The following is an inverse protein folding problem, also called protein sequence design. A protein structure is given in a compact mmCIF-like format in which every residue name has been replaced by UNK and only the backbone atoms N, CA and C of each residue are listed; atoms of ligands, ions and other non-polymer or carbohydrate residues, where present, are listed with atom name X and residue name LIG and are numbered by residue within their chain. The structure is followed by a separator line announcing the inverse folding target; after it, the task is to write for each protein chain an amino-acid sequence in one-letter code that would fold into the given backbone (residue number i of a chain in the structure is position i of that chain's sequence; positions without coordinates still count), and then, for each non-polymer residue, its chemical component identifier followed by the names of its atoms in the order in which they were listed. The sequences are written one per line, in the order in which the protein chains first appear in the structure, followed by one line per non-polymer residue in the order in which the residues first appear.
data_IF_519684087148
#
_entry.id   IF_519684087148
#
_cell.length_a   1.000
_cell.length_b   1.000
_cell.length_c   1.000
_cell.angle_alpha   90.00
_cell.angle_beta   90.00
_cell.angle_gamma   90.00
#
_symmetry.space_group_name_H-M   'P 1'
#
loop_
_entity.id
_entity.type
_entity.pdbx_description
1 polymer ?
#
# COMPACT_ATOMS: atom_id res chain seq x y z
N UNK A 1 -51.41 -34.08 43.57
CA UNK A 1 -50.95 -33.11 42.94
C UNK A 1 -49.98 -31.98 43.67
N UNK A 2 -50.17 -31.63 44.51
CA UNK A 2 -49.52 -30.09 44.80
C UNK A 2 -47.52 -30.74 45.05
N UNK A 3 -46.77 -31.82 45.30
CA UNK A 3 -45.63 -31.92 45.27
C UNK A 3 -45.28 -32.11 43.83
N UNK A 4 -45.55 -32.28 42.56
CA UNK A 4 -45.65 -32.30 41.24
C UNK A 4 -45.26 -30.74 40.72
N UNK A 5 -46.36 -30.25 41.29
CA UNK A 5 -46.64 -28.36 40.88
C UNK A 5 -44.97 -28.02 41.54
N UNK A 6 -44.67 -28.14 42.72
CA UNK A 6 -44.02 -27.78 43.52
C UNK A 6 -42.20 -27.88 42.94
N UNK A 7 -42.18 -29.44 42.57
CA UNK A 7 -40.81 -29.63 41.73
C UNK A 7 -40.56 -29.12 40.47
N UNK A 8 -41.78 -29.15 39.48
CA UNK A 8 -41.92 -28.23 38.39
C UNK A 8 -41.57 -26.70 38.46
N UNK A 9 -42.25 -26.50 39.17
CA UNK A 9 -41.79 -24.72 39.58
C UNK A 9 -40.23 -24.41 39.80
N UNK A 10 -39.48 -25.53 40.74
CA UNK A 10 -38.38 -25.83 41.32
C UNK A 10 -37.23 -25.41 40.01
N UNK A 11 -37.25 -26.99 39.12
CA UNK A 11 -37.30 -27.08 38.01
C UNK A 11 -36.64 -25.89 36.89
N UNK A 12 -37.84 -25.43 36.75
CA UNK A 12 -38.19 -24.33 36.18
C UNK A 12 -37.20 -22.94 36.42
N UNK A 13 -37.40 -22.71 37.87
CA UNK A 13 -36.39 -21.46 38.20
C UNK A 13 -34.97 -22.09 38.33
N UNK A 14 -34.96 -22.99 38.50
CA UNK A 14 -33.12 -23.84 38.46
C UNK A 14 -32.95 -23.27 37.28
N UNK A 15 -34.03 -23.54 35.51
CA UNK A 15 -33.13 -23.85 34.30
C UNK A 15 -32.93 -21.92 34.24
N UNK A 16 -34.18 -21.09 34.47
CA UNK A 16 -34.23 -19.84 34.22
C UNK A 16 -32.50 -19.23 35.16
N UNK A 17 -32.06 -19.83 36.26
CA UNK A 17 -30.47 -19.14 36.97
C UNK A 17 -29.50 -19.88 35.65
N UNK A 18 -29.78 -21.60 35.84
CA UNK A 18 -28.57 -22.05 34.43
C UNK A 18 -28.49 -21.23 33.42
N UNK A 19 -29.62 -20.84 32.69
CA UNK A 19 -29.44 -19.82 31.55
C UNK A 19 -29.02 -18.27 31.67
N UNK A 20 -29.34 -17.43 32.72
CA UNK A 20 -28.98 -16.28 32.98
C UNK A 20 -27.31 -16.32 33.49
N UNK A 21 -27.08 -17.95 33.88
CA UNK A 21 -25.65 -17.91 34.51
C UNK A 21 -24.40 -17.95 32.98
N UNK A 22 -25.38 -18.89 31.96
CA UNK A 22 -24.51 -19.00 30.51
C UNK A 22 -24.73 -17.86 29.77
N UNK A 23 -25.45 -16.85 30.00
CA UNK A 23 -25.07 -15.59 29.33
C UNK A 23 -24.34 -14.73 30.32
N UNK A 24 -24.18 -14.56 31.27
CA UNK A 24 -23.26 -13.58 31.97
C UNK A 24 -22.04 -14.27 31.93
N UNK A 25 -21.55 -15.60 31.90
CA UNK A 25 -20.65 -16.29 31.25
C UNK A 25 -19.88 -15.84 29.85
N UNK A 26 -20.87 -16.52 28.84
CA UNK A 26 -20.34 -15.45 27.34
C UNK A 26 -20.66 -14.34 27.35
N UNK A 27 -21.28 -13.64 27.71
CA UNK A 27 -21.47 -12.29 27.13
C UNK A 27 -20.23 -11.06 27.81
N UNK A 28 -20.20 -11.47 29.36
CA UNK A 28 -19.48 -10.60 30.21
C UNK A 28 -17.99 -11.39 30.95
N UNK A 29 -18.33 -12.62 31.47
CA UNK A 29 -16.88 -13.13 32.19
C UNK A 29 -16.18 -13.49 30.92
N UNK A 30 -16.42 -14.32 29.96
CA UNK A 30 -15.31 -14.71 28.88
C UNK A 30 -14.69 -13.38 27.71
N UNK A 31 -15.88 -12.48 27.55
CA UNK A 31 -15.15 -11.48 26.89
C UNK A 31 -13.91 -10.35 28.16
N UNK A 32 -14.41 -10.13 28.90
CA UNK A 32 -13.68 -9.29 30.10
C UNK A 32 -12.55 -9.87 30.33
N UNK A 33 -12.47 -11.56 30.80
CA UNK A 33 -11.09 -12.12 30.58
C UNK A 33 -10.32 -12.50 29.31
N UNK A 34 -10.89 -12.22 28.38
CA UNK A 34 -9.84 -12.19 26.88
C UNK A 34 -9.31 -10.50 26.61
N UNK A 35 -10.20 -9.37 26.85
CA UNK A 35 -9.43 -8.14 27.33
C UNK A 35 -8.28 -7.98 28.26
N UNK A 36 -8.91 -8.31 29.08
CA UNK A 36 -7.41 -8.66 30.46
C UNK A 36 -6.66 -9.18 28.98
N UNK A 37 -6.46 -9.96 29.46
CA UNK A 37 -5.34 -11.25 28.54
C UNK A 37 -4.51 -9.89 27.11
N UNK A 38 -5.45 -9.19 26.52
CA UNK A 38 -4.94 -8.43 25.31
C UNK A 38 -4.30 -7.72 26.28
N UNK A 39 -4.86 -6.97 27.29
CA UNK A 39 -4.06 -5.78 27.62
C UNK A 39 -2.73 -6.22 28.24
N UNK A 40 -2.85 -7.34 29.02
CA UNK A 40 -1.47 -7.35 29.27
C UNK A 40 -0.24 -8.00 28.35
N UNK A 41 -0.99 -8.15 27.54
CA UNK A 41 0.35 -8.80 25.97
C UNK A 41 0.01 -7.21 25.28
N UNK A 42 -0.27 -6.21 25.37
CA UNK A 42 0.21 -4.77 25.06
C UNK A 42 1.16 -4.76 26.11
N UNK A 43 0.86 -4.49 27.31
CA UNK A 43 2.11 -4.20 28.23
C UNK A 43 3.62 -4.67 28.12
N UNK A 44 3.28 -5.96 27.77
CA UNK A 44 4.60 -6.51 27.32
C UNK A 44 5.04 -6.97 25.84
N UNK A 45 4.40 -5.53 24.57
CA UNK A 45 4.44 -5.45 23.70
C UNK A 45 4.53 -6.39 22.45
N UNK A 46 3.68 -7.68 23.20
CA UNK A 46 3.03 -8.61 22.08
C UNK A 46 1.64 -7.73 21.58
N UNK A 47 2.30 -6.79 21.05
CA UNK A 47 0.83 -6.57 19.54
C UNK A 47 0.22 -7.48 18.97
N UNK A 48 0.78 -8.27 18.30
CA UNK A 48 0.42 -9.24 17.22
C UNK A 48 -0.66 -10.02 18.06
N UNK A 49 0.04 -10.94 19.12
CA UNK A 49 -0.97 -11.71 20.14
C UNK A 49 -2.30 -10.83 20.68
N UNK A 50 -2.11 -9.38 20.60
CA UNK A 50 -2.99 -8.78 21.44
C UNK A 50 -3.96 -8.49 20.58
N UNK A 51 -3.58 -7.88 19.44
CA UNK A 51 -4.83 -7.21 18.36
C UNK A 51 -5.59 -8.93 17.88
N UNK A 52 -4.81 -10.11 17.92
CA UNK A 52 -5.58 -11.09 17.25
C UNK A 52 -6.27 -11.95 18.26
N UNK A 53 -6.75 -11.70 19.62
CA UNK A 53 -7.39 -11.51 20.52
C UNK A 53 -8.69 -10.44 20.46
N UNK A 54 -8.15 -9.47 20.46
CA UNK A 54 -9.11 -8.23 20.11
C UNK A 54 -10.10 -7.99 18.77
N UNK A 55 -9.82 -9.13 17.95
CA UNK A 55 -10.10 -9.36 16.82
C UNK A 55 -11.31 -10.22 16.68
N UNK A 56 -11.07 -11.60 17.28
CA UNK A 56 -12.19 -12.09 17.79
C UNK A 56 -12.76 -11.73 19.00
N UNK A 57 -12.96 -10.46 18.93
CA UNK A 57 -14.36 -10.04 20.30
C UNK A 57 -15.17 -9.58 19.43
N UNK A 58 -16.70 -9.49 19.90
CA UNK A 58 -17.83 -8.81 19.53
C UNK A 58 -18.00 -7.93 20.90
N UNK A 59 -16.89 -6.80 21.28
CA UNK A 59 -16.98 -6.29 22.53
C UNK A 59 -16.78 -4.63 22.60
N UNK A 60 -17.47 -3.53 23.02
CA UNK A 60 -17.15 -2.39 22.42
C UNK A 60 -15.22 -1.82 22.89
N UNK A 61 -15.65 -1.95 24.15
CA UNK A 61 -14.18 -1.95 24.46
C UNK A 61 -12.78 -2.45 23.87
N UNK A 62 -13.01 -3.39 23.16
CA UNK A 62 -12.01 -4.36 22.56
C UNK A 62 -12.16 -3.82 21.36
N UNK A 63 -12.70 -3.09 20.73
CA UNK A 63 -12.83 -1.97 18.98
C UNK A 63 -11.75 -0.95 19.36
N UNK A 64 -12.20 -0.36 20.19
CA UNK A 64 -11.45 0.95 20.78
C UNK A 64 -10.02 0.50 21.21
N UNK A 65 -9.81 -0.31 21.43
CA UNK A 65 -8.58 -0.78 22.12
C UNK A 65 -7.69 -1.18 20.99
N UNK A 66 -8.49 -2.18 20.10
CA UNK A 66 -7.77 -2.48 18.67
C UNK A 66 -6.99 -1.49 18.01
N UNK A 67 -8.15 -0.33 17.56
CA UNK A 67 -7.76 0.76 16.80
C UNK A 67 -6.94 1.13 17.60
N UNK A 68 -7.03 1.87 19.00
CA UNK A 68 -5.67 2.02 19.76
C UNK A 68 -4.29 1.77 19.09
N UNK A 69 -4.55 0.18 19.42
CA UNK A 69 -3.01 -0.48 18.92
C UNK A 69 -2.54 -0.79 17.65
N UNK A 70 -3.56 -0.66 16.43
CA UNK A 70 -3.37 -0.79 15.51
C UNK A 70 -1.95 -0.47 14.52
N UNK A 71 -1.58 0.38 14.72
CA UNK A 71 -0.68 0.95 14.30
C UNK A 71 1.15 -0.08 14.28
N UNK A 72 1.03 -0.06 15.90
CA UNK A 72 2.38 -1.17 16.46
C UNK A 72 1.81 -2.38 16.34
N UNK A 73 0.50 -2.88 15.94
CA UNK A 73 0.34 -4.17 15.41
C UNK A 73 1.11 -4.27 13.80
N UNK A 74 0.62 -3.33 13.36
CA UNK A 74 1.23 -3.12 11.30
C UNK A 74 2.28 -3.12 11.69
N UNK A 75 3.61 -1.66 12.52
CA UNK A 75 4.55 -1.88 12.66
C UNK A 75 4.83 -3.41 12.96
N UNK A 76 4.53 -3.71 14.19
CA UNK A 76 5.40 -5.39 14.64
C UNK A 76 5.51 -6.52 13.20
N UNK A 77 4.56 -6.43 12.39
CA UNK A 77 4.49 -7.29 11.28
C UNK A 77 5.30 -6.40 9.78
N UNK A 78 5.53 -5.23 9.89
CA UNK A 78 6.15 -4.78 9.09
C UNK A 78 8.01 -5.27 9.33
N UNK A 79 8.22 -4.96 10.52
CA UNK A 79 9.31 -5.29 11.49
C UNK A 79 9.86 -7.05 11.09
N UNK A 80 9.18 -7.89 10.83
CA UNK A 80 9.40 -9.14 10.66
C UNK A 80 8.97 -9.52 9.00
N UNK A 81 8.84 -8.19 8.04
CA UNK A 81 9.19 -8.86 6.89
C UNK A 81 10.55 -8.64 6.14
N UNK A 82 10.58 -9.86 4.86
CA UNK A 82 11.81 -10.54 4.53
C UNK A 82 11.66 -9.44 3.20
N UNK A 83 13.17 -9.10 2.87
CA UNK A 83 13.21 -9.00 1.24
C UNK A 83 13.02 -9.73 0.17
N UNK A 84 11.73 -9.51 -0.66
CA UNK A 84 10.70 -10.59 -1.91
C UNK A 84 9.90 -10.87 -1.21
N UNK A 85 9.37 -10.72 0.08
CA UNK A 85 7.75 -10.46 0.66
C UNK A 85 7.12 -9.69 0.34
N UNK A 86 5.56 -10.11 0.29
CA UNK A 86 4.63 -9.09 -0.11
C UNK A 86 4.29 -8.81 1.73
N UNK A 87 3.69 -7.38 2.31
CA UNK A 87 3.30 -6.51 3.80
C UNK A 87 2.24 -6.21 3.00
N UNK A 88 0.61 -5.59 3.69
CA UNK A 88 0.26 -4.94 3.51
C UNK A 88 -0.35 -4.27 4.41
N UNK A 89 -0.44 -2.91 4.14
CA UNK A 89 -0.46 -1.53 4.81
C UNK A 89 -0.87 -0.35 3.74
N UNK A 90 -2.03 0.80 4.64
CA UNK A 90 -2.44 1.94 3.93
C UNK A 90 -3.71 1.08 2.65
N UNK A 91 -4.55 1.85 2.60
CA UNK A 91 -5.65 1.54 1.45
C UNK A 91 -6.02 2.66 0.75
N UNK A 92 -5.98 1.92 -0.79
CA UNK A 92 -6.59 2.79 -1.99
C UNK A 92 -7.40 2.53 -2.82
N UNK A 93 -8.28 2.80 -3.46
CA UNK A 93 -9.44 2.42 -4.64
C UNK A 93 -8.65 1.52 -5.36
N UNK A 94 -8.49 0.31 -5.98
CA UNK A 94 -8.20 -0.63 -6.68
C UNK A 94 -8.78 -1.42 -7.28
N UNK A 95 -11.02 -1.67 -6.94
CA UNK A 95 -11.35 -2.56 -7.88
C UNK A 95 -12.22 -1.24 -8.73
N UNK A 96 -12.48 -0.10 -8.52
CA UNK A 96 -13.09 0.65 -9.04
C UNK A 96 -14.49 0.71 -8.89
N UNK A 97 -14.60 0.25 -7.91
CA UNK A 97 -15.89 0.17 -6.83
C UNK A 97 -16.53 1.36 -5.68
N UNK A 98 -16.51 2.50 -6.05
CA UNK A 98 -16.50 3.56 -4.99
C UNK A 98 -17.12 3.57 -3.91
N UNK A 99 -18.08 2.78 -3.63
CA UNK A 99 -19.04 2.36 -3.04
C UNK A 99 -19.03 1.01 -1.57
N UNK A 100 -17.61 0.35 -2.04
CA UNK A 100 -17.11 -0.06 -0.84
C UNK A 100 -15.96 0.39 0.38
N UNK A 101 -15.32 1.27 -0.61
CA UNK A 101 -14.43 1.94 0.36
C UNK A 101 -12.82 1.18 -0.27
N UNK A 102 -11.70 2.25 -0.09
CA UNK A 102 -10.56 1.91 -0.31
C UNK A 102 -10.20 0.25 -0.02
N UNK A 103 -9.18 -0.40 -0.80
CA UNK A 103 -8.51 -1.62 -0.66
C UNK A 103 -7.44 -1.57 0.38
N UNK A 104 -7.07 -2.22 0.83
CA UNK A 104 -5.78 -2.35 1.36
C UNK A 104 -4.88 -3.18 0.90
N UNK A 105 -3.75 -2.06 0.30
CA UNK A 105 -2.87 -2.08 -0.53
C UNK A 105 -1.23 -3.40 0.01
N UNK A 106 -1.13 -4.00 -1.35
CA UNK A 106 0.20 -4.64 -1.38
C UNK A 106 1.07 -4.30 -1.45
N UNK A 107 2.39 -4.29 -0.58
CA UNK A 107 3.69 -3.82 -1.11
C UNK A 107 4.76 -5.32 -1.19
N UNK A 108 5.60 -5.36 -2.40
CA UNK A 108 6.88 -5.91 -2.45
C UNK A 108 7.70 -5.13 -1.66
N UNK A 109 8.24 -6.25 -0.63
CA UNK A 109 9.85 -5.59 -0.15
C UNK A 109 10.71 -5.51 -0.69
N UNK A 110 11.84 -4.42 -1.39
CA UNK A 110 12.57 -4.16 -2.53
C UNK A 110 14.09 -4.17 -1.81
N UNK A 111 14.19 -3.49 -0.24
CA UNK A 111 15.29 -3.85 0.94
C UNK A 111 14.99 -3.82 1.87
N UNK A 112 15.53 -4.00 3.15
CA UNK A 112 15.46 -3.94 4.56
C UNK A 112 16.41 -3.45 4.82
N UNK A 113 16.83 -2.72 5.96
CA UNK A 113 17.92 -1.83 6.59
C UNK A 113 17.31 -1.99 7.57
N UNK A 114 18.42 -1.86 9.33
CA UNK A 114 18.08 -1.93 10.20
C UNK A 114 16.75 -1.69 11.20
N UNK A 115 16.52 -0.34 10.12
CA UNK A 115 15.13 0.53 11.10
C UNK A 115 14.01 0.97 9.76
N UNK A 116 14.56 0.82 8.75
CA UNK A 116 13.08 0.95 7.51
C UNK A 116 13.23 -0.25 6.58
N UNK A 117 12.46 -0.46 5.79
CA UNK A 117 12.18 -1.31 4.65
C UNK A 117 11.65 -0.47 3.53
N UNK A 118 12.28 -0.78 2.12
CA UNK A 118 12.18 -0.32 0.80
C UNK A 118 11.03 -1.20 0.33
N UNK A 119 9.54 0.18 0.11
CA UNK A 119 8.50 -1.34 -0.76
C UNK A 119 8.36 -0.54 -1.96
N UNK A 120 7.80 -1.31 -2.72
CA UNK A 120 7.20 -0.78 -3.83
C UNK A 120 5.27 -1.39 -4.26
N UNK A 121 4.92 -0.81 -4.59
CA UNK A 121 3.18 -1.48 -4.45
C UNK A 121 3.09 -2.91 -5.69
N UNK A 122 2.56 -3.98 -4.88
CA UNK A 122 2.19 -4.95 -6.00
C UNK A 122 2.06 -5.36 -7.60
N UNK A 123 0.66 -3.76 -7.20
CA UNK A 123 -0.04 -3.55 -8.61
C UNK A 123 -0.15 -2.07 -8.67
N UNK A 124 0.46 -1.83 -9.91
CA UNK A 124 0.11 -0.27 -10.81
C UNK A 124 -1.55 0.29 -10.16
N UNK A 125 -1.21 1.34 -9.42
CA UNK A 125 -3.10 1.62 -8.32
C UNK A 125 -3.50 2.75 -9.22
N UNK A 126 -3.34 3.79 -9.53
CA UNK A 126 -3.41 4.79 -10.67
C UNK A 126 -2.55 4.71 -11.60
N UNK A 127 -3.38 5.89 -12.82
CA UNK A 127 -2.96 6.12 -13.86
C UNK A 127 -3.01 7.97 -13.98
N UNK A 128 -1.69 7.94 -14.14
CA UNK A 128 -1.26 9.38 -14.09
C UNK A 128 -0.30 9.99 -14.95
N UNK A 129 -0.61 11.25 -15.65
CA UNK A 129 0.37 12.16 -16.68
C UNK A 129 1.51 12.16 -15.74
N UNK A 130 2.82 11.91 -16.18
CA UNK A 130 4.15 12.47 -15.49
C UNK A 130 4.19 13.76 -15.37
N UNK A 131 3.72 14.27 -16.57
CA UNK A 131 3.88 16.15 -16.15
C UNK A 131 2.49 16.23 -17.20
N UNK A 132 1.62 17.14 -16.39
CA UNK A 132 0.48 17.96 -17.10
C UNK A 132 0.79 19.19 -18.34
N UNK A 133 1.64 20.19 -18.10
CA UNK A 133 2.47 20.82 -18.84
C UNK A 133 2.90 20.03 -20.10
N UNK A 134 3.19 21.01 -21.20
CA UNK A 134 3.57 20.75 -22.28
C UNK A 134 5.46 21.22 -22.55
N UNK A 135 5.83 21.19 -21.28
CA UNK A 135 7.09 21.83 -21.10
C UNK A 135 8.57 21.15 -21.31
N UNK A 136 9.28 21.20 -20.55
CA UNK A 136 10.72 20.36 -20.45
C UNK A 136 10.27 20.16 -18.79
N UNK A 137 10.77 18.60 -18.42
CA UNK A 137 9.94 18.30 -17.00
C UNK A 137 11.37 17.67 -16.60
N UNK A 138 11.99 17.59 -15.42
CA UNK A 138 12.34 16.81 -14.25
C UNK A 138 11.63 16.20 -13.52
N UNK A 139 11.95 15.02 -12.37
CA UNK A 139 11.41 14.51 -11.68
C UNK A 139 10.91 15.37 -10.73
N UNK A 140 12.23 16.69 -10.44
CA UNK A 140 11.62 18.16 -9.17
C UNK A 140 10.36 18.52 -9.59
N UNK A 141 10.12 18.82 -11.11
CA UNK A 141 9.28 19.83 -11.21
C UNK A 141 7.92 19.00 -11.88
N UNK A 142 8.08 17.79 -11.90
CA UNK A 142 6.48 17.35 -12.73
C UNK A 142 5.99 16.76 -11.94
N UNK A 143 4.11 17.30 -12.78
CA UNK A 143 2.94 16.81 -11.41
C UNK A 143 2.65 16.00 -10.69
N UNK A 144 3.83 14.94 -11.20
CA UNK A 144 2.99 12.95 -10.65
C UNK A 144 4.02 13.19 -9.36
N UNK A 145 5.03 14.06 -9.52
CA UNK A 145 5.52 14.00 -8.00
C UNK A 145 4.77 14.75 -7.03
N UNK A 146 4.25 15.68 -7.62
CA UNK A 146 3.60 16.44 -6.64
C UNK A 146 1.93 15.95 -5.88
N UNK A 147 1.35 15.05 -7.33
CA UNK A 147 0.36 14.30 -6.73
C UNK A 147 0.84 13.01 -5.75
N UNK A 148 1.86 12.56 -5.72
CA UNK A 148 2.60 11.30 -4.82
C UNK A 148 3.11 11.95 -3.52
N UNK A 149 3.57 12.61 -3.57
CA UNK A 149 3.98 13.84 -2.25
C UNK A 149 2.96 14.29 -1.90
N UNK A 150 1.23 14.41 -2.10
CA UNK A 150 0.56 15.25 -1.73
C UNK A 150 -1.03 14.27 -1.66
N UNK A 151 -1.93 14.23 -2.83
CA UNK A 151 -3.31 13.74 -2.89
C UNK A 151 -3.23 12.19 -2.83
N UNK A 152 -1.86 11.67 -3.62
CA UNK A 152 -1.77 9.65 -2.79
C UNK A 152 -1.43 9.88 -1.38
N UNK A 153 -0.42 10.36 -1.11
CA UNK A 153 -0.02 10.24 0.37
C UNK A 153 -1.17 10.27 1.31
N UNK A 154 -2.09 11.54 1.48
CA UNK A 154 -3.14 11.74 1.64
C UNK A 154 -3.84 10.80 2.17
N UNK A 155 -4.27 10.26 0.66
CA UNK A 155 -5.75 9.36 0.60
C UNK A 155 -5.15 7.88 0.62
N UNK A 156 -3.75 7.53 0.86
CA UNK A 156 -3.57 6.02 0.85
C UNK A 156 -3.23 5.91 2.28
N UNK A 157 -2.96 6.82 3.39
CA UNK A 157 -2.37 6.31 4.50
C UNK A 157 -3.26 7.36 5.51
N UNK A 158 -3.45 7.52 6.66
CA UNK A 158 -3.71 7.60 8.01
C UNK A 158 -2.28 8.66 8.19
N UNK A 159 -2.66 9.69 8.72
CA UNK A 159 -1.59 10.70 9.29
C UNK A 159 -0.81 10.06 10.05
N UNK A 160 -1.62 9.33 11.12
CA UNK A 160 0.05 8.11 11.81
C UNK A 160 0.71 7.50 10.85
N UNK A 161 0.33 6.54 10.02
CA UNK A 161 0.73 6.06 9.01
C UNK A 161 2.12 6.79 8.26
N UNK A 162 1.59 7.74 7.52
CA UNK A 162 2.52 9.11 6.90
C UNK A 162 3.69 9.34 8.27
N UNK A 163 3.42 9.22 9.58
CA UNK A 163 4.90 10.04 9.80
C UNK A 163 5.69 8.62 10.14
N UNK A 164 5.03 7.27 9.92
CA UNK A 164 5.99 5.88 9.52
C UNK A 164 6.88 6.08 8.45
N UNK A 165 6.37 7.34 7.27
CA UNK A 165 7.46 7.62 5.96
C UNK A 165 7.89 8.29 6.24
N UNK A 166 9.30 8.41 6.02
CA UNK A 166 10.11 9.52 6.45
C UNK A 166 10.38 10.28 4.93
N UNK A 167 10.78 11.22 5.12
CA UNK A 167 11.54 12.45 4.01
C UNK A 167 12.76 11.63 3.76
N UNK A 168 12.95 11.04 2.11
CA UNK A 168 13.96 10.83 1.91
C UNK A 168 14.79 11.78 0.51
N UNK A 169 16.02 11.65 0.99
CA UNK A 169 16.64 12.20 -0.53
C UNK A 169 16.78 11.30 -1.79
N UNK A 170 15.77 11.75 -2.69
CA UNK A 170 15.83 11.27 -3.96
C UNK A 170 16.86 11.59 -5.01
N UNK A 171 17.60 10.50 -5.30
CA UNK A 171 18.47 11.45 -6.55
C UNK A 171 18.57 11.06 -7.75
N UNK A 172 18.61 12.16 -8.20
CA UNK A 172 18.36 12.60 -9.68
C UNK A 172 19.75 12.51 -10.91
N UNK A 173 19.00 10.45 -10.82
CA UNK A 173 19.83 9.37 -11.64
C UNK A 173 19.52 9.62 -13.22
N UNK A 174 20.81 10.05 -13.81
CA UNK A 174 20.95 10.06 -15.03
C UNK A 174 20.19 8.64 -15.82
N UNK A 175 19.82 8.92 -17.24
CA UNK A 175 19.61 7.98 -17.98
C UNK A 175 20.78 6.88 -18.41
N UNK A 176 20.84 5.40 -18.11
CA UNK A 176 22.33 5.26 -18.78
C UNK A 176 22.86 5.58 -20.25
N UNK A 177 21.75 5.58 -21.16
CA UNK A 177 21.62 5.39 -22.66
C UNK A 177 21.59 6.83 -23.14
N UNK A 178 21.18 8.28 -22.52
CA UNK A 178 20.79 9.68 -23.06
C UNK A 178 21.43 10.22 -22.14
N UNK A 179 22.18 11.28 -22.44
CA UNK A 179 22.60 12.67 -21.81
C UNK A 179 21.55 13.28 -21.24
N UNK A 180 20.16 13.17 -21.58
CA UNK A 180 19.59 13.61 -21.29
C UNK A 180 19.40 14.50 -19.44
N UNK A 181 19.44 15.59 -19.13
CA UNK A 181 19.50 16.33 -17.70
C UNK A 181 18.55 16.03 -16.98
N UNK A 182 18.89 15.11 -16.09
CA UNK A 182 17.83 14.34 -14.94
C UNK A 182 17.35 15.28 -13.64
N UNK A 183 17.73 16.73 -13.91
CA UNK A 183 17.35 17.64 -12.83
C UNK A 183 18.05 17.28 -11.91
N UNK A 184 17.60 17.89 -10.42
CA UNK A 184 18.08 17.73 -9.32
C UNK A 184 17.78 16.83 -8.51
N UNK A 185 18.70 16.41 -7.56
CA UNK A 185 17.81 15.47 -6.00
C UNK A 185 16.90 15.92 -5.56
N UNK A 186 15.48 15.09 -5.01
CA UNK A 186 14.41 15.71 -4.47
C UNK A 186 14.45 15.28 -2.59
N UNK A 187 13.71 16.03 -2.19
CA UNK A 187 13.05 15.47 -0.98
C UNK A 187 11.53 14.82 -0.84
N UNK A 188 11.61 13.32 -1.10
CA UNK A 188 9.86 13.22 -1.07
C UNK A 188 9.91 11.73 0.18
N UNK A 189 8.99 11.62 0.30
CA UNK A 189 8.10 10.42 1.08
C UNK A 189 8.10 9.53 0.41
N UNK A 190 7.08 9.59 -0.61
CA UNK A 190 6.91 9.07 -1.76
C UNK A 190 7.52 9.22 -3.56
N UNK A 191 8.14 8.15 -3.86
CA UNK A 191 8.70 8.32 -5.30
C UNK A 191 8.18 7.37 -5.96
N UNK A 192 8.91 7.44 -7.13
CA UNK A 192 9.21 6.31 -8.60
C UNK A 192 10.70 5.81 -8.43
N UNK A 193 11.14 4.58 -9.06
CA UNK A 193 12.14 3.95 -8.65
C UNK A 193 12.93 4.83 -9.98
N UNK A 194 14.40 5.51 -10.24
CA UNK A 194 14.54 4.95 -11.06
C UNK A 194 15.45 3.88 -12.34
N UNK A 195 15.64 4.35 -13.70
CA UNK A 195 16.22 2.95 -13.96
C UNK A 195 17.43 1.85 -13.46
N UNK A 196 18.15 3.34 -12.84
CA UNK A 196 19.16 2.15 -12.08
C UNK A 196 18.81 1.79 -10.87
N UNK A 197 18.04 2.15 -10.36
CA UNK A 197 17.03 1.24 -8.93
C UNK A 197 16.45 -0.15 -10.15
N UNK A 198 15.16 0.35 -10.69
CA UNK A 198 14.49 -0.77 -11.20
C UNK A 198 15.57 -1.81 -11.95
N UNK A 199 17.08 -1.80 -12.44
CA UNK A 199 17.37 -2.78 -13.18
C UNK A 199 18.79 -3.37 -11.92
N UNK A 200 18.26 -2.47 -10.97
CA UNK A 200 19.90 -3.18 -9.93
C UNK A 200 19.10 -4.26 -9.25
N UNK A 201 19.92 -5.73 -9.96
CA UNK A 201 19.59 -7.35 -9.31
C UNK A 201 19.14 -7.29 -7.60
N UNK A 202 19.75 -6.11 -6.87
CA UNK A 202 18.95 -6.28 -5.82
C UNK A 202 17.79 -6.15 -5.62
N UNK A 203 17.04 -5.46 -6.16
CA UNK A 203 15.78 -5.20 -6.12
C UNK A 203 14.29 -6.34 -7.29
N UNK A 204 15.45 -6.85 -8.70
CA UNK A 204 14.59 -7.42 -9.37
C UNK A 204 15.38 -8.54 -10.09
N UNK A 205 14.92 -9.92 -9.55
CA UNK A 205 16.16 -10.62 -10.81
C UNK A 205 16.21 -10.27 -11.68
N UNK A 206 15.64 -10.03 -12.71
CA UNK A 206 15.21 -9.56 -14.18
C UNK A 206 14.14 -8.94 -15.20
N UNK A 207 13.71 -9.38 -15.93
CA UNK A 207 12.69 -8.21 -16.78
C UNK A 207 11.40 -8.87 -15.96
N UNK A 208 11.51 -9.96 -15.96
CA UNK A 208 9.94 -11.04 -15.51
C UNK A 208 9.77 -10.42 -13.99
N UNK A 209 10.76 -10.14 -13.25
CA UNK A 209 10.38 -9.85 -12.00
C UNK A 209 9.46 -8.29 -11.77
N UNK A 210 10.14 -7.27 -12.72
CA UNK A 210 9.80 -5.98 -12.80
C UNK A 210 8.21 -5.95 -13.77
N UNK A 211 7.20 -7.20 -14.42
CA UNK A 211 6.64 -7.02 -15.10
C UNK A 211 5.61 -6.42 -13.68
N UNK A 212 4.55 -5.97 -13.83
CA UNK A 212 3.26 -5.28 -13.22
C UNK A 212 1.92 -5.40 -13.76
N UNK A 213 0.84 -5.51 -12.85
CA UNK A 213 -0.51 -5.65 -13.00
C UNK A 213 -1.09 -4.29 -12.89
N UNK A 214 -1.82 -3.71 -13.32
CA UNK A 214 -2.80 -2.53 -12.75
C UNK A 214 -3.89 -3.33 -12.23
N UNK A 215 -4.52 -2.59 -11.17
CA UNK A 215 -5.67 -2.59 -10.61
C UNK A 215 -6.99 -1.96 -11.59
N UNK A 216 -8.15 -2.73 -11.37
CA UNK A 216 -8.97 -1.93 -12.12
C UNK A 216 -9.20 -1.26 -12.17
N UNK A 217 -9.04 -0.15 -10.91
CA UNK A 217 -9.09 1.50 -10.94
C UNK A 217 -8.17 1.95 -11.76
N UNK A 218 -6.97 1.58 -12.10
CA UNK A 218 -5.78 2.05 -13.02
C UNK A 218 -6.50 2.28 -14.21
N UNK A 219 -7.06 0.83 -14.56
CA UNK A 219 -7.48 1.02 -15.63
C UNK A 219 -8.64 1.83 -16.52
N UNK A 220 -9.45 1.73 -15.36
CA UNK A 220 -10.35 2.55 -15.45
C UNK A 220 -10.27 4.15 -15.32
N UNK A 221 -9.01 4.35 -15.04
CA UNK A 221 -8.18 5.37 -15.09
C UNK A 221 -7.64 5.74 -16.63
N UNK A 222 -7.46 4.81 -16.68
CA UNK A 222 -6.75 4.70 -18.78
C UNK A 222 -5.24 4.20 -19.09
N UNK A 223 -5.20 3.63 -18.23
CA UNK A 223 -4.04 2.99 -17.79
C UNK A 223 -4.02 2.00 -19.42
N UNK A 224 -2.76 2.03 -19.98
CA UNK A 224 -2.67 0.61 -20.97
C UNK A 224 -2.35 -0.51 -20.17
N UNK A 225 -3.92 -1.14 -20.83
CA UNK A 225 -3.97 -2.69 -20.55
C UNK A 225 -3.48 -3.71 -21.68
N UNK A 226 -2.16 -4.20 -21.41
CA UNK A 226 -1.27 -5.68 -22.41
C UNK A 226 -2.02 -6.73 -21.76
N UNK A 227 -2.26 -7.45 -22.70
CA UNK A 227 -2.80 -9.03 -22.66
C UNK A 227 -4.01 -9.19 -21.06
N UNK A 228 -3.30 -9.82 -20.76
CA UNK A 228 -3.87 -10.84 -19.74
C UNK A 228 -4.22 -9.77 -18.12
N UNK A 229 -3.71 -8.34 -18.86
CA UNK A 229 -3.59 -7.18 -17.47
C UNK A 229 -2.47 -6.94 -17.53
N UNK A 230 -0.99 -7.32 -18.01
CA UNK A 230 -0.32 -6.32 -17.81
C UNK A 230 -0.26 -4.50 -18.12
N UNK A 231 0.81 -3.87 -17.07
CA UNK A 231 0.40 -2.66 -17.83
C UNK A 231 2.17 -1.83 -17.52
N UNK A 232 2.33 -0.81 -18.94
CA UNK A 232 3.67 0.35 -18.20
C UNK A 232 3.30 1.28 -17.20
N UNK A 233 4.25 0.86 -16.68
CA UNK A 233 4.68 2.00 -15.51
C UNK A 233 6.19 3.18 -15.53
N UNK A 234 5.65 4.11 -15.08
CA UNK A 234 6.74 5.22 -14.81
C UNK A 234 7.60 5.17 -14.02
N UNK A 235 9.15 5.91 -14.46
CA UNK A 235 10.31 5.30 -13.65
C UNK A 235 10.24 7.33 -13.62
N UNK A 236 10.96 8.04 -12.43
CA UNK A 236 11.18 9.55 -12.49
C UNK A 236 12.92 9.59 -13.37
N UNK A 237 13.38 8.44 -13.96
CA UNK A 237 14.53 9.24 -14.48
C UNK A 237 14.01 9.29 -16.25
N UNK A 238 14.54 10.57 -16.42
CA UNK A 238 14.61 11.25 -18.23
C UNK A 238 14.49 10.60 -19.10
N UNK A 239 13.57 10.48 -19.98
CA UNK A 239 14.03 9.80 -21.28
C UNK A 239 14.98 10.34 -22.27
N UNK A 240 14.66 9.70 -23.59
CA UNK A 240 15.45 10.30 -24.36
C UNK A 240 15.42 11.48 -24.77
N UNK A 241 14.95 12.66 -24.20
CA UNK A 241 14.74 14.32 -23.99
C UNK A 241 13.99 14.95 -22.86
N UNK A 242 14.41 16.01 -22.41
CA UNK A 242 13.92 16.42 -21.70
C UNK A 242 12.46 17.24 -21.41
N UNK A 243 11.70 16.29 -22.29
CA UNK A 243 10.03 16.64 -22.22
C UNK A 243 9.78 15.05 -22.43
N UNK A 244 10.62 14.17 -22.00
CA UNK A 244 10.00 12.65 -21.46
C UNK A 244 10.43 11.87 -20.38
N UNK A 245 10.12 11.30 -19.76
CA UNK A 245 10.41 10.03 -18.55
C UNK A 245 10.53 8.80 -19.20
N UNK A 246 11.37 7.97 -18.36
CA UNK A 246 11.38 6.65 -18.59
C UNK A 246 10.44 5.55 -17.81
N UNK A 247 10.11 4.32 -18.35
CA UNK A 247 8.88 3.62 -17.50
C UNK A 247 9.56 2.34 -18.07
N UNK A 248 9.00 1.14 -17.57
CA UNK A 248 8.86 -0.50 -17.74
C UNK A 248 7.38 -0.66 -18.50
N UNK A 249 7.91 -1.22 -20.03
CA UNK A 249 6.96 -1.72 -20.30
C UNK A 249 6.51 -3.15 -20.12
N UNK A 250 4.98 -3.73 -20.49
CA UNK A 250 4.59 -5.03 -20.26
C UNK A 250 5.72 -6.07 -20.31
N UNK A 251 6.85 -5.99 -20.47
CA UNK A 251 7.09 -7.17 -20.44
C UNK A 251 8.46 -7.08 -19.36
N UNK A 252 8.73 -5.61 -18.69
CA UNK A 252 9.65 -5.37 -17.73
C UNK A 252 10.76 -5.15 -18.21
N UNK A 253 10.53 -4.83 -19.69
CA UNK A 253 11.96 -4.43 -20.61
C UNK A 253 12.00 -2.87 -19.65
N UNK A 254 13.15 -2.08 -19.89
CA UNK A 254 13.42 -0.32 -19.75
C UNK A 254 13.27 0.30 -20.98
N UNK A 255 12.03 1.03 -20.97
CA UNK A 255 11.56 1.89 -22.35
C UNK A 255 11.43 2.87 -21.82
N UNK A 256 12.43 3.72 -22.44
CA UNK A 256 12.97 4.99 -22.88
C UNK A 256 12.42 6.40 -23.63
N UNK A 257 11.61 5.52 -24.37
CA UNK A 257 10.66 5.82 -25.43
C UNK A 257 11.85 6.97 -26.61
N UNK A 258 12.14 6.91 -27.67
CA UNK A 258 12.08 7.69 -29.03
C UNK A 258 10.96 8.20 -29.65
N UNK A 259 9.47 7.67 -29.31
CA UNK A 259 8.54 8.31 -29.56
C UNK A 259 7.58 8.63 -28.57
N UNK A 260 7.30 10.10 -28.46
CA UNK A 260 6.18 10.93 -27.82
C UNK A 260 5.00 10.29 -28.22
N UNK A 261 4.14 10.44 -27.21
CA UNK A 261 2.69 10.98 -26.94
C UNK A 261 2.27 11.80 -26.07
N UNK A 262 2.48 12.87 -26.84
CA UNK A 262 2.22 14.05 -26.12
C UNK A 262 0.62 14.53 -26.45
N UNK A 263 -0.35 14.21 -26.38
CA UNK A 263 -1.78 14.89 -26.52
C UNK A 263 -2.68 13.99 -27.00
N UNK A 264 -3.48 13.98 -26.38
CA UNK A 264 -5.26 13.54 -27.16
C UNK A 264 -5.62 13.74 -28.54
N UNK A 265 -4.66 13.99 -29.30
CA UNK A 265 -5.33 14.12 -30.76
C UNK A 265 -4.67 13.34 -31.60
N UNK A 266 -4.96 12.77 -32.35
CA UNK A 266 -4.70 11.58 -32.88
C UNK A 266 -3.82 11.38 -34.40
N UNK A 267 -2.73 10.59 -34.42
CA UNK A 267 -2.27 9.71 -35.76
C UNK A 267 -0.93 9.94 -36.44
N UNK A 268 -0.83 8.89 -36.48
CA UNK A 268 0.73 8.46 -37.75
C UNK A 268 1.84 8.18 -37.08
N UNK A 269 2.49 6.98 -36.91
CA UNK A 269 2.11 5.29 -37.21
C UNK A 269 2.73 4.23 -36.62
N UNK A 270 2.43 3.58 -35.79
CA UNK A 270 2.55 1.72 -35.97
C UNK A 270 4.01 1.36 -37.08
N UNK A 271 4.87 1.03 -36.11
CA UNK A 271 5.27 -0.53 -35.94
C UNK A 271 5.56 -1.27 -34.62
N UNK A 272 4.88 -1.76 -33.71
CA UNK A 272 4.79 -2.54 -33.49
C UNK A 272 3.32 -2.81 -32.23
N UNK A 273 2.40 -3.51 -32.89
CA UNK A 273 1.33 -4.29 -32.07
C UNK A 273 -0.02 -3.27 -31.36
N UNK A 274 -0.90 -2.76 -32.85
CA UNK A 274 -1.97 -3.23 -31.67
C UNK A 274 -2.65 -2.30 -30.74
N UNK A 275 -3.05 -1.38 -31.34
CA UNK A 275 -4.49 -0.47 -30.05
C UNK A 275 -3.16 -0.10 -28.95
N UNK A 276 -2.70 1.15 -30.18
CA UNK A 276 -2.02 2.32 -29.03
C UNK A 276 -2.36 3.86 -29.99
N UNK A 277 -3.95 4.08 -29.19
CA UNK A 277 -3.91 5.53 -29.25
C UNK A 277 -4.16 6.43 -27.79
N UNK A 278 -2.90 6.77 -27.55
CA UNK A 278 -2.59 8.05 -26.34
C UNK A 278 -2.17 7.01 -25.02
N UNK A 279 -1.51 5.93 -25.24
CA UNK A 279 -0.95 5.42 -23.96
C UNK A 279 -0.91 6.21 -22.83
N UNK A 280 -1.79 6.38 -21.59
CA UNK A 280 -1.44 7.01 -20.29
C UNK A 280 -0.88 5.69 -19.64
N UNK A 281 0.51 5.96 -18.86
CA UNK A 281 0.93 4.84 -18.16
C UNK A 281 0.65 4.76 -16.34
N UNK A 282 0.85 3.60 -16.33
CA UNK A 282 -0.05 3.45 -14.47
C UNK A 282 1.35 3.70 -13.57
N UNK A 283 0.93 4.34 -12.57
CA UNK A 283 1.68 4.80 -11.29
C UNK A 283 2.20 3.25 -10.60
N UNK A 284 2.82 3.23 -10.20
CA UNK A 284 3.63 2.54 -9.28
C UNK A 284 4.57 2.51 -7.98
N UNK A 285 3.91 3.52 -7.10
CA UNK A 285 4.55 4.28 -6.32
C UNK A 285 5.68 3.29 -5.25
N UNK A 286 6.88 4.18 -4.72
CA UNK A 286 7.53 3.25 -3.70
C UNK A 286 8.08 4.40 -2.73
N UNK A 287 8.29 3.57 -1.71
CA UNK A 287 8.63 4.55 -0.56
C UNK A 287 9.18 3.81 0.74
N UNK A 288 10.03 4.57 1.34
CA UNK A 288 10.67 3.84 2.23
C UNK A 288 9.35 3.87 3.60
N UNK A 289 9.44 2.75 5.11
CA UNK A 289 8.68 3.11 5.85
C UNK A 289 9.79 2.78 7.03
N UNK A 290 9.64 4.09 7.96
CA UNK A 290 10.63 3.55 9.10
C UNK A 290 10.18 2.75 10.21
N UNK A 291 10.47 1.70 10.68
CA UNK A 291 10.26 0.80 11.80
C UNK A 291 10.63 1.34 13.24
N UNK A 292 11.52 2.63 13.46
CA UNK A 292 11.47 3.23 14.34
C UNK A 292 10.50 4.28 14.71
N UNK A 293 9.82 4.43 14.02
CA UNK A 293 8.96 5.94 14.86
C UNK A 293 8.04 4.93 15.42
N UNK A 294 7.86 5.51 16.39
CA UNK A 294 6.86 5.41 17.84
C UNK A 294 7.50 4.74 18.81
N UNK A 295 8.77 5.06 18.59
CA UNK A 295 9.65 4.31 20.23
C UNK A 295 9.40 5.37 21.10
N UNK A 296 8.52 6.61 21.53
CA UNK A 296 8.37 7.36 22.77
C UNK A 296 7.35 6.58 23.46
N UNK A 297 7.75 5.84 24.21
CA UNK A 297 6.99 5.86 25.93
C UNK A 297 7.14 7.22 26.33
N UNK A 298 6.13 7.99 25.95
CA UNK A 298 6.14 9.61 27.17
C UNK A 298 5.95 8.99 28.16
N UNK A 299 7.40 9.14 28.73
CA UNK A 299 7.60 8.65 30.46
C UNK A 299 6.96 9.83 30.85
#
# INVERSE_FOLDING_TARGET
MKQKKTIIIMASLFIVVCIAFSILLTMVIIPSQKLNKAKKLIDSGDYEAAYSILSNLNYKDSEDLRNSIKLQYEKALLSKASVGSYVIWGTYEQDNNLENGAEEIEWLVLAKEENRILVISRYALDCQKYNTSKEDVTWETCSLRQWLNGSFLDTAFSEAERAMIPIVTVSADKNPRYDTNPGNSTSDQVFLLSITEAIASKYFSGDSARVCQGTAYCYAKGAYKYETGKCWWWLRSPGNTSSRASSIDAHGSVHDIDYAIINDDFAYLDLLSDNVDGSNYAVRPAMWIDLNALSQKDT
#
